data_IF_011917410646
#
_entry.id   IF_011917410646
#
_cell.length_a   1.000
_cell.length_b   1.000
_cell.length_c   1.000
_cell.angle_alpha   90.00
_cell.angle_beta   90.00
_cell.angle_gamma   90.00
#
_symmetry.space_group_name_H-M   'P 1'
#
loop_
_entity.id
_entity.type
_entity.pdbx_description
1 polymer ?
#
# COMPACT_ATOMS: atom_id res chain seq x y z
N UNK A 1 -26.56 -19.30 6.08
CA UNK A 1 -26.32 -19.48 5.13
C UNK A 1 -23.98 -19.35 5.48
N UNK A 2 -23.48 -20.67 5.39
CA UNK A 2 -22.01 -19.72 5.78
C UNK A 2 -21.24 -19.21 4.83
N UNK A 3 -20.74 -18.27 4.61
CA UNK A 3 -20.28 -17.20 3.71
C UNK A 3 -19.10 -17.73 2.97
N UNK A 4 -19.03 -17.85 1.89
CA UNK A 4 -18.35 -18.53 0.92
C UNK A 4 -16.98 -17.81 1.03
N UNK A 5 -16.29 -18.51 1.79
CA UNK A 5 -15.01 -18.65 2.04
C UNK A 5 -14.05 -18.97 1.11
N UNK A 6 -13.80 -18.10 0.20
CA UNK A 6 -13.48 -17.68 -1.00
C UNK A 6 -11.57 -17.35 0.22
N UNK A 7 -10.73 -17.67 -0.15
CA UNK A 7 -9.11 -17.17 0.97
C UNK A 7 -9.38 -15.91 -0.01
N UNK A 8 -8.35 -15.60 0.79
CA UNK A 8 -7.68 -13.95 0.61
C UNK A 8 -6.76 -13.82 -0.32
N UNK A 9 -6.56 -13.77 -1.50
CA UNK A 9 -5.58 -13.88 -2.54
C UNK A 9 -4.25 -13.73 -1.86
N UNK A 10 -3.40 -14.22 -2.13
CA UNK A 10 -1.88 -14.28 -2.08
C UNK A 10 -0.95 -12.89 -2.67
N UNK A 11 -0.02 -12.50 -2.73
CA UNK A 11 0.41 -11.23 -3.11
C UNK A 11 1.09 -12.09 -4.58
N UNK A 12 1.82 -13.01 -4.39
CA UNK A 12 2.23 -13.86 -5.28
C UNK A 12 1.46 -14.09 -6.48
N UNK A 13 0.06 -14.41 -5.91
CA UNK A 13 -1.12 -14.37 -7.54
C UNK A 13 -1.22 -12.79 -7.84
N UNK A 14 -1.20 -12.15 -7.31
CA UNK A 14 -1.24 -10.46 -7.88
C UNK A 14 -0.44 -10.17 -9.02
N UNK A 15 0.86 -10.61 -8.58
CA UNK A 15 1.87 -10.59 -8.99
C UNK A 15 2.04 -11.39 -10.40
N UNK A 16 1.81 -12.63 -10.53
CA UNK A 16 1.12 -13.39 -11.39
C UNK A 16 0.42 -13.03 -12.64
N UNK A 17 -0.85 -12.17 -12.05
CA UNK A 17 -1.85 -11.24 -12.50
C UNK A 17 -1.09 -10.29 -13.42
N UNK A 18 -0.49 -9.74 -12.85
CA UNK A 18 0.09 -8.56 -13.40
C UNK A 18 1.43 -9.02 -14.77
N UNK A 19 1.68 -9.54 -14.48
CA UNK A 19 2.59 -10.03 -15.46
C UNK A 19 1.72 -10.76 -16.56
N UNK A 20 0.88 -11.31 -16.29
CA UNK A 20 -0.45 -11.96 -17.46
C UNK A 20 -0.60 -10.84 -17.96
N UNK A 21 -1.09 -9.80 -17.65
CA UNK A 21 -1.51 -8.44 -18.21
C UNK A 21 -0.21 -7.58 -19.38
N UNK A 22 0.79 -7.52 -18.52
CA UNK A 22 2.14 -7.31 -19.41
C UNK A 22 2.04 -8.09 -20.22
N UNK A 23 2.25 -8.99 -20.36
CA UNK A 23 2.22 -10.01 -21.30
C UNK A 23 1.14 -10.08 -22.72
N UNK A 24 -0.30 -9.82 -22.12
CA UNK A 24 -1.62 -8.95 -22.87
C UNK A 24 -0.94 -8.08 -24.01
N UNK A 25 -0.20 -7.12 -22.60
CA UNK A 25 0.04 -5.73 -23.72
C UNK A 25 1.54 -5.49 -24.63
N UNK A 26 2.45 -6.60 -24.14
CA UNK A 26 3.02 -6.79 -25.37
C UNK A 26 2.50 -7.78 -26.48
N UNK A 27 1.66 -8.23 -26.67
CA UNK A 27 0.71 -8.95 -27.63
C UNK A 27 0.25 -8.03 -28.47
N UNK A 28 -0.81 -7.02 -27.74
CA UNK A 28 -1.61 -6.07 -28.33
C UNK A 28 -0.74 -5.02 -29.51
N UNK A 29 0.32 -4.74 -28.34
CA UNK A 29 1.46 -4.25 -29.08
C UNK A 29 1.40 -4.56 -30.29
N UNK A 30 2.29 -5.85 -30.36
CA UNK A 30 2.69 -6.28 -31.46
C UNK A 30 1.50 -6.16 -33.03
N UNK A 31 -0.14 -6.70 -32.51
CA UNK A 31 -0.89 -6.51 -33.39
C UNK A 31 -1.06 -5.37 -33.87
N UNK A 32 -0.93 -3.47 -33.01
CA UNK A 32 -1.15 -2.60 -33.03
C UNK A 32 -0.03 -2.93 -34.38
N UNK A 33 1.19 -2.89 -33.95
CA UNK A 33 2.58 -2.64 -35.10
C UNK A 33 2.49 -3.18 -36.61
N UNK A 34 1.22 -4.40 -36.52
CA UNK A 34 0.85 -4.77 -37.82
C UNK A 34 -0.19 -4.59 -38.56
N UNK A 35 -1.16 -3.69 -37.56
CA UNK A 35 -1.77 -2.97 -38.50
C UNK A 35 -1.39 -1.93 -39.10
N UNK A 36 -0.53 -0.62 -38.24
CA UNK A 36 0.24 0.06 -38.75
C UNK A 36 1.32 0.12 -40.19
N UNK A 37 1.72 -1.15 -39.84
CA UNK A 37 2.75 -1.61 -41.31
C UNK A 37 2.13 -1.93 -42.24
N UNK A 38 0.90 -1.51 -42.74
CA UNK A 38 -0.42 -2.47 -43.53
C UNK A 38 -0.30 -0.98 -44.26
N UNK A 39 -0.19 -1.74 -45.62
CA UNK A 39 -0.60 -1.21 -46.89
C UNK A 39 -1.48 -0.16 -46.94
N UNK A 40 -2.83 -1.11 -46.25
CA UNK A 40 -4.29 0.35 -46.31
C UNK A 40 -4.06 0.59 -45.71
N UNK A 41 -4.73 2.15 -45.39
CA UNK A 41 -4.99 2.98 -44.62
C UNK A 41 -6.11 2.96 -44.13
N UNK A 42 -6.89 1.81 -44.07
CA UNK A 42 -8.25 1.51 -43.51
C UNK A 42 -7.49 0.84 -42.36
N UNK A 43 -6.87 -0.30 -42.50
CA UNK A 43 -6.08 -1.36 -41.51
C UNK A 43 -5.42 -0.55 -40.57
N UNK A 44 -4.53 0.19 -41.00
CA UNK A 44 -3.70 1.29 -40.72
C UNK A 44 -4.55 2.22 -39.24
N UNK A 45 -5.63 2.85 -39.37
CA UNK A 45 -6.44 3.44 -38.48
C UNK A 45 -6.66 2.29 -37.52
N UNK A 46 -6.73 0.90 -37.63
CA UNK A 46 -7.05 0.22 -36.48
C UNK A 46 -6.01 -0.41 -35.21
N UNK A 47 -4.81 0.50 -35.93
CA UNK A 47 -3.95 0.69 -35.10
C UNK A 47 -3.72 1.33 -33.89
N UNK A 48 -4.28 2.29 -34.03
CA UNK A 48 -5.07 3.22 -32.64
C UNK A 48 -6.32 3.13 -31.56
N UNK A 49 -7.18 2.17 -31.78
CA UNK A 49 -7.60 1.24 -30.88
C UNK A 49 -6.89 0.56 -30.28
N UNK A 50 -5.87 -0.12 -30.98
CA UNK A 50 -4.94 -1.08 -30.14
C UNK A 50 -3.93 -0.81 -29.70
N UNK A 51 -3.04 0.58 -29.66
CA UNK A 51 -2.34 0.90 -29.18
C UNK A 51 -3.05 1.94 -27.77
N UNK A 52 -4.22 2.31 -27.78
CA UNK A 52 -4.73 2.76 -26.66
C UNK A 52 -5.31 1.18 -25.73
N UNK A 53 -5.93 0.61 -26.39
CA UNK A 53 -5.40 -0.92 -25.39
C UNK A 53 -4.65 -1.21 -24.83
N UNK A 54 -3.21 -1.38 -25.47
CA UNK A 54 -2.12 -1.02 -24.64
C UNK A 54 -1.74 -0.27 -23.51
N UNK A 55 -1.39 0.75 -24.38
CA UNK A 55 -1.73 1.54 -23.15
C UNK A 55 -2.39 2.09 -21.42
N UNK A 56 -3.56 1.34 -21.79
CA UNK A 56 -4.92 0.53 -20.77
C UNK A 56 -4.47 -0.78 -19.67
N UNK A 57 -4.05 -1.75 -20.73
CA UNK A 57 -3.03 -2.51 -19.96
C UNK A 57 -2.26 -2.31 -19.52
N UNK A 58 -1.31 -1.58 -19.62
CA UNK A 58 -0.07 -1.46 -18.88
C UNK A 58 -0.49 -0.38 -17.38
N UNK A 59 -1.45 0.66 -17.58
CA UNK A 59 -1.97 1.41 -16.71
C UNK A 59 -2.88 0.55 -15.62
N UNK A 60 -3.46 -0.70 -16.06
CA UNK A 60 -3.72 -2.36 -15.16
C UNK A 60 -2.98 -2.53 -14.29
N UNK A 61 -1.96 -3.19 -14.89
CA UNK A 61 -0.23 -4.05 -14.89
C UNK A 61 0.11 -3.27 -13.58
N UNK A 62 0.17 -1.84 -13.66
CA UNK A 62 0.79 -1.25 -12.62
C UNK A 62 -0.12 -0.92 -10.98
N UNK A 63 -1.21 -0.78 -11.57
CA UNK A 63 -2.09 -0.83 -10.49
C UNK A 63 -2.28 -2.38 -9.94
N UNK A 64 -2.61 -3.66 -10.49
CA UNK A 64 -2.23 -4.95 -9.85
C UNK A 64 -1.45 -5.01 -9.13
N UNK A 65 0.02 -4.50 -9.65
CA UNK A 65 1.36 -4.59 -9.17
C UNK A 65 1.50 -3.83 -7.24
N UNK A 66 0.78 -2.49 -7.83
CA UNK A 66 0.98 -1.54 -6.56
C UNK A 66 -0.05 -2.94 -5.08
N UNK A 67 -1.57 -3.53 -6.08
CA UNK A 67 -2.33 -3.54 -4.59
C UNK A 67 -1.31 -5.23 -4.39
N UNK A 68 -0.54 -5.37 -5.03
CA UNK A 68 0.24 -6.95 -4.50
C UNK A 68 1.26 -5.77 -3.52
N UNK A 69 1.57 -5.27 -3.95
CA UNK A 69 2.65 -4.27 -2.94
C UNK A 69 2.14 -4.00 -1.35
N UNK A 70 0.71 -3.76 -1.64
CA UNK A 70 -0.22 -3.01 -0.37
C UNK A 70 -0.70 -3.81 0.33
N UNK A 71 -1.21 -5.09 -0.29
CA UNK A 71 -1.58 -6.76 0.38
C UNK A 71 -0.34 -7.04 1.35
N UNK A 72 1.11 -6.70 0.62
CA UNK A 72 2.28 -7.35 1.63
C UNK A 72 2.28 -6.76 2.92
N UNK A 73 1.87 -5.62 2.52
CA UNK A 73 2.43 -4.43 4.03
C UNK A 73 1.37 -4.74 5.02
N UNK A 74 0.00 -4.79 4.39
CA UNK A 74 -1.16 -5.60 5.26
C UNK A 74 -0.95 -6.70 5.93
N UNK A 75 -0.40 -7.66 5.67
CA UNK A 75 0.12 -9.14 5.95
C UNK A 75 1.24 -8.91 6.67
N UNK A 76 1.96 -7.91 6.39
CA UNK A 76 3.28 -7.88 6.99
C UNK A 76 2.59 -7.19 8.60
N UNK A 77 1.67 -6.41 8.95
CA UNK A 77 1.72 -5.75 9.98
C UNK A 77 0.40 -6.76 10.61
N UNK A 78 0.26 -7.91 10.26
CA UNK A 78 -0.79 -9.09 11.35
C UNK A 78 0.45 -9.59 11.93
N UNK A 79 2.33 -9.08 11.97
CA UNK A 79 3.07 -9.53 13.03
C UNK A 79 2.91 -8.90 14.00
N UNK A 80 2.83 -9.92 15.13
CA UNK A 80 2.60 -9.19 16.74
C UNK A 80 3.77 -8.18 17.43
N UNK A 81 5.02 -8.39 16.60
CA UNK A 81 6.00 -7.44 16.97
C UNK A 81 5.93 -5.94 16.13
N UNK A 82 4.81 -5.62 15.22
CA UNK A 82 4.67 -4.49 14.83
C UNK A 82 3.62 -3.30 15.47
N UNK A 83 3.76 -2.66 14.85
CA UNK A 83 2.50 -1.75 15.04
C UNK A 83 0.88 -1.90 14.94
N UNK A 84 -0.04 -2.20 15.58
CA UNK A 84 -1.18 -2.00 15.14
C UNK A 84 -2.52 -1.18 15.13
N UNK A 85 -1.37 -0.16 14.29
CA UNK A 85 -2.59 1.40 14.03
C UNK A 85 -2.95 1.16 12.65
N UNK A 86 -3.96 1.02 11.97
CA UNK A 86 -4.43 0.58 10.04
C UNK A 86 -3.76 1.51 9.40
N UNK A 87 -3.35 2.59 10.24
CA UNK A 87 -2.80 3.94 9.52
C UNK A 87 -1.35 4.31 9.36
N UNK A 88 -0.53 4.71 9.13
CA UNK A 88 0.44 5.46 8.95
C UNK A 88 0.10 7.02 9.44
N UNK A 89 1.85 7.77 10.02
CA UNK A 89 1.55 8.72 10.39
C UNK A 89 2.74 9.43 10.33
N UNK A 90 3.27 10.68 10.03
CA UNK A 90 4.52 11.02 9.80
C UNK A 90 5.17 10.87 11.56
N UNK A 91 6.55 10.39 11.52
CA UNK A 91 7.20 10.09 12.73
C UNK A 91 7.36 11.17 13.77
N UNK A 92 7.50 12.29 13.02
CA UNK A 92 8.17 13.70 13.71
C UNK A 92 6.93 14.42 13.93
N UNK A 93 5.94 14.35 13.43
CA UNK A 93 4.47 15.68 13.50
C UNK A 93 3.03 14.43 13.89
N UNK A 94 3.12 13.33 13.84
CA UNK A 94 1.87 12.73 14.08
C UNK A 94 1.54 12.34 12.93
N UNK A 95 -0.39 12.49 13.17
CA UNK A 95 -1.42 12.45 11.92
C UNK A 95 -1.44 13.97 11.05
N UNK A 96 -0.41 14.06 10.42
CA UNK A 96 -0.10 15.45 9.78
C UNK A 96 0.22 14.56 7.77
N UNK A 97 0.07 13.55 7.64
CA UNK A 97 0.15 12.75 6.26
C UNK A 97 -0.75 13.46 5.20
N UNK A 98 -0.97 13.64 4.06
CA UNK A 98 -1.58 14.01 3.03
C UNK A 98 -1.31 12.39 2.20
N UNK A 99 -2.38 11.88 1.41
CA UNK A 99 -2.09 10.92 0.18
C UNK A 99 -2.39 11.48 -1.33
N UNK A 100 -1.94 11.06 -2.53
CA UNK A 100 -2.34 11.85 -3.14
C UNK A 100 -1.12 10.19 -3.82
N UNK A 101 -2.35 10.07 -5.08
CA UNK A 101 -1.91 8.78 -6.22
C UNK A 101 -0.54 7.88 -5.54
N UNK A 102 -0.84 7.18 -4.69
CA UNK A 102 -0.32 6.31 -3.67
C UNK A 102 1.38 7.04 -3.52
N UNK A 103 1.11 8.13 -2.92
CA UNK A 103 2.27 9.13 -2.62
C UNK A 103 1.94 9.98 -1.40
N UNK A 104 2.65 9.53 -0.27
CA UNK A 104 2.33 10.02 1.01
C UNK A 104 3.23 11.06 1.41
N UNK A 105 3.06 12.55 1.65
CA UNK A 105 3.93 13.31 2.26
C UNK A 105 3.46 14.12 3.55
N UNK A 106 4.28 14.58 4.47
CA UNK A 106 4.15 15.18 5.33
C UNK A 106 3.52 16.55 5.56
N UNK A 107 2.44 17.35 5.76
CA UNK A 107 2.14 19.02 5.93
C UNK A 107 2.53 19.73 6.38
N UNK A 108 3.18 19.60 7.82
CA UNK A 108 3.81 20.13 8.87
C UNK A 108 4.80 21.05 8.00
N UNK A 109 5.07 22.32 8.61
CA UNK A 109 5.98 23.36 7.76
C UNK A 109 7.33 23.14 7.92
N UNK A 110 7.63 22.50 7.28
CA UNK A 110 9.37 22.23 7.21
C UNK A 110 9.97 21.03 7.58
N UNK A 111 8.91 20.22 7.34
CA UNK A 111 8.88 19.21 7.09
C UNK A 111 9.28 18.43 5.98
N UNK A 112 9.84 17.95 5.44
CA UNK A 112 10.37 17.25 4.11
C UNK A 112 10.32 15.67 3.85
N UNK A 113 9.71 15.02 5.16
CA UNK A 113 9.23 13.67 4.49
C UNK A 113 8.04 12.96 4.17
N UNK A 114 8.85 12.49 2.86
CA UNK A 114 7.75 11.64 1.65
C UNK A 114 7.82 10.06 1.85
N UNK A 115 7.14 9.86 1.40
CA UNK A 115 7.32 8.74 1.10
C UNK A 115 6.49 7.90 -0.98
N UNK A 116 6.98 7.37 -1.35
CA UNK A 116 6.68 6.42 -2.43
C UNK A 116 5.50 5.83 -2.68
N UNK A 117 4.96 5.39 -1.14
CA UNK A 117 3.53 4.65 -1.50
C UNK A 117 2.51 5.16 -0.69
N UNK A 118 1.25 5.15 -0.49
CA UNK A 118 0.32 5.62 0.11
C UNK A 118 0.53 5.26 1.84
N UNK A 119 1.68 5.91 2.87
CA UNK A 119 1.68 5.70 4.17
C UNK A 119 0.62 6.02 4.61
N UNK A 120 -0.79 6.91 4.86
CA UNK A 120 -1.06 7.34 5.33
C UNK A 120 -2.58 6.40 5.67
N UNK A 121 -2.86 5.48 4.48
CA UNK A 121 -4.04 4.27 4.19
C UNK A 121 -3.74 3.04 3.87
N UNK A 122 -2.25 2.39 4.94
CA UNK A 122 -1.41 1.70 4.89
C UNK A 122 -1.12 1.46 6.38
N UNK A 123 -1.02 0.17 7.32
CA UNK A 123 -1.14 -0.34 7.97
C UNK A 123 0.49 0.43 8.49
N UNK A 124 0.80 0.53 9.98
CA UNK A 124 1.98 0.79 10.58
C UNK A 124 2.34 -0.36 10.46
N UNK A 125 3.90 -0.36 9.63
CA UNK A 125 5.15 -1.09 9.60
C UNK A 125 6.03 -1.06 10.83
N UNK A 126 5.86 -0.19 11.59
CA UNK A 126 6.90 -0.04 12.79
C UNK A 126 7.72 -0.94 13.80
N UNK A 127 7.92 -1.34 14.68
CA UNK A 127 8.40 -2.13 15.52
C UNK A 127 7.77 -1.17 16.61
N UNK A 128 6.59 -2.57 17.49
CA UNK A 128 6.26 -1.89 18.38
C UNK A 128 6.90 -1.59 19.25
N UNK A 129 7.00 -0.21 20.08
CA UNK A 129 7.59 0.28 21.47
C UNK A 129 6.69 0.36 22.05
N UNK A 130 5.22 0.80 22.79
CA UNK A 130 4.81 0.55 23.66
C UNK A 130 3.48 -0.39 23.76
N UNK A 131 2.80 -0.62 24.86
CA UNK A 131 1.38 -1.01 24.62
C UNK A 131 0.61 -0.12 25.17
N UNK A 132 -0.69 0.36 24.31
CA UNK A 132 -1.86 1.30 24.63
C UNK A 132 -2.67 0.68 24.75
N UNK A 133 -3.50 1.01 26.45
CA UNK A 133 -4.61 0.94 26.85
C UNK A 133 -5.61 1.78 27.04
N UNK A 134 -7.15 1.76 26.17
CA UNK A 134 -7.67 2.71 26.23
C UNK A 134 -8.61 2.60 27.61
N UNK A 135 -9.77 3.76 27.75
CA UNK A 135 -10.81 3.76 28.91
C UNK A 135 -11.32 2.23 29.32
N UNK A 136 -11.44 1.63 28.06
CA UNK A 136 -12.69 -0.02 28.51
C UNK A 136 -11.56 -0.92 29.02
N UNK A 137 -10.35 -0.87 28.88
CA UNK A 137 -9.17 -1.60 29.18
C UNK A 137 -9.04 -2.59 27.64
N UNK A 138 -9.20 -1.78 26.77
CA UNK A 138 -8.58 -2.61 25.55
C UNK A 138 -6.78 -2.69 25.15
N UNK A 139 -6.10 -3.05 24.58
CA UNK A 139 -4.39 -2.92 24.47
C UNK A 139 -4.45 -3.00 23.14
N UNK A 140 -3.51 -2.51 22.79
CA UNK A 140 -2.88 -2.44 21.38
C UNK A 140 -1.48 -2.09 21.50
N UNK A 141 -0.70 -2.97 20.51
CA UNK A 141 0.95 -2.09 20.66
C UNK A 141 1.32 -1.59 19.36
N UNK A 142 1.76 -0.27 19.58
CA UNK A 142 2.22 0.82 18.99
C UNK A 142 3.33 1.23 18.69
N UNK A 143 3.94 1.73 18.03
CA UNK A 143 5.15 2.30 17.72
C UNK A 143 5.42 3.29 18.47
N UNK A 144 6.79 4.42 18.87
CA UNK A 144 7.08 4.91 18.92
C UNK A 144 6.68 6.33 18.69
N UNK A 145 6.18 6.59 17.56
CA UNK A 145 5.48 7.41 16.81
C UNK A 145 3.80 7.79 17.33
N UNK A 146 3.20 6.22 17.59
CA UNK A 146 1.89 6.03 16.88
C UNK A 146 1.76 6.05 19.32
N UNK A 147 2.46 5.64 19.70
CA UNK A 147 2.51 5.87 21.30
C UNK A 147 2.44 7.19 21.72
N UNK A 148 3.44 8.23 20.86
CA UNK A 148 3.45 9.71 21.31
C UNK A 148 2.28 10.33 20.82
N UNK A 149 1.75 10.03 19.88
CA UNK A 149 0.56 10.58 19.01
C UNK A 149 -0.62 10.36 20.23
N UNK A 150 -1.01 9.31 20.33
CA UNK A 150 -1.67 8.82 21.25
C UNK A 150 -1.73 9.47 22.80
N UNK A 151 -0.61 9.52 23.33
CA UNK A 151 -0.46 10.08 24.81
C UNK A 151 -0.68 11.57 24.44
N UNK A 152 -0.75 12.62 23.41
CA UNK A 152 -0.89 13.66 23.41
C UNK A 152 -2.19 13.92 22.82
N UNK A 153 -3.28 13.10 22.31
CA UNK A 153 -4.42 12.88 21.74
C UNK A 153 -5.82 12.53 22.36
N UNK A 154 -5.22 10.90 23.07
CA UNK A 154 -6.24 10.40 23.69
C UNK A 154 -6.62 10.43 24.76
N UNK A 155 -7.80 11.46 25.30
CA UNK A 155 -7.77 11.14 26.60
C UNK A 155 -8.15 10.38 27.25
N UNK A 156 -7.83 9.57 28.30
CA UNK A 156 -7.55 8.66 29.06
C UNK A 156 -7.27 6.98 28.82
N UNK A 157 -6.69 6.96 27.70
CA UNK A 157 -5.25 6.41 27.38
C UNK A 157 -4.15 6.28 27.93
N UNK A 158 -3.99 5.08 28.39
CA UNK A 158 -2.39 4.70 29.15
C UNK A 158 -1.54 4.32 28.30
N UNK A 159 -0.16 4.46 28.48
CA UNK A 159 0.68 3.60 27.29
C UNK A 159 2.34 3.69 28.38
N UNK A 160 2.76 2.30 28.13
CA UNK A 160 3.61 1.61 29.01
C UNK A 160 4.47 1.36 27.69
N UNK A 161 5.78 1.61 27.98
CA UNK A 161 6.58 1.71 27.24
C UNK A 161 7.71 0.34 26.77
N UNK A 162 7.41 -0.19 26.08
CA UNK A 162 8.42 -1.67 26.06
C UNK A 162 9.74 -1.42 26.41
N UNK A 163 10.52 -1.88 27.57
CA UNK A 163 11.76 -1.86 27.89
C UNK A 163 13.00 -2.68 26.06
N UNK A 164 13.93 -1.94 25.45
CA UNK A 164 14.99 -2.25 24.50
C UNK A 164 15.64 -3.55 25.15
N UNK A 165 15.62 -3.94 26.32
CA UNK A 165 16.61 -4.40 26.78
C UNK A 165 16.48 -6.14 26.99
N UNK A 166 15.44 -6.39 26.45
CA UNK A 166 14.92 -8.07 26.32
C UNK A 166 14.50 -8.71 25.30
N UNK A 167 15.54 -8.45 24.22
CA UNK A 167 15.37 -9.33 22.68
C UNK A 167 16.75 -9.00 21.91
N UNK A 168 17.05 -9.96 22.84
CA UNK A 168 18.37 -11.04 21.68
C UNK A 168 18.57 -12.08 22.48
N UNK A 169 18.12 -13.27 21.20
CA UNK A 169 18.50 -14.12 21.17
C UNK A 169 20.04 -14.37 20.48
#
# INVERSE_FOLDING_TARGET
MPEPTTPEPLPAELRTLAAEADTLAERTAEMAARLEAADDGHLQRLARPMNKATDDLADYTNEIARTAAYLTRVRVARDPHLCDVPWGICPDHGVTLHSRADQAWCTATGCDNSWNYDRLHTPCTEPAAAIATDRDGVTGSLCSAHASDAKRRLDGCSIEYLDHRATNP
#
